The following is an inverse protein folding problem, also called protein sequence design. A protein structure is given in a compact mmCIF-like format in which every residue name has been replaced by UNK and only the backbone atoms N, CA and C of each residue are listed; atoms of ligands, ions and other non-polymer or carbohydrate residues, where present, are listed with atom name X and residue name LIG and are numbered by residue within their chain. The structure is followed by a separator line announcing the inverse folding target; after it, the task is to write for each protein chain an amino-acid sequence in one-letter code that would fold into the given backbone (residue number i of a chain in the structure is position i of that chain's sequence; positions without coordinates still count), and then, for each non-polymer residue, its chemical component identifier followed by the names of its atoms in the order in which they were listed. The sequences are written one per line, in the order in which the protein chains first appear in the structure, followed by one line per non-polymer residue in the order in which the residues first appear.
data_IF_437107446446
#
_entry.id   IF_437107446446
#
_cell.length_a   1.000
_cell.length_b   1.000
_cell.length_c   1.000
_cell.angle_alpha   90.00
_cell.angle_beta   90.00
_cell.angle_gamma   90.00
#
_symmetry.space_group_name_H-M   'P 1'
#
loop_
_entity.id
_entity.type
_entity.pdbx_description
1 polymer ?
#
# COMPACT_ATOMS: atom_id res chain seq x y z
N UNK A 1 14.59 -38.56 -20.33
CA UNK A 1 15.73 -38.17 -20.85
C UNK A 1 15.49 -37.19 -22.46
N UNK A 2 16.05 -35.80 -22.33
CA UNK A 2 17.01 -35.73 -21.09
C UNK A 2 17.15 -34.11 -21.91
N UNK A 3 17.86 -32.98 -20.66
CA UNK A 3 17.50 -31.73 -21.17
C UNK A 3 17.24 -31.02 -22.47
N UNK A 4 17.47 -29.70 -21.81
CA UNK A 4 17.55 -28.41 -21.38
C UNK A 4 19.01 -27.69 -22.28
N UNK A 5 18.78 -26.65 -23.03
CA UNK A 5 19.55 -25.71 -22.66
C UNK A 5 18.50 -24.22 -22.87
N UNK A 6 18.70 -23.50 -21.95
CA UNK A 6 18.59 -22.03 -21.75
C UNK A 6 19.35 -20.80 -23.13
N UNK A 7 18.96 -20.08 -23.43
CA UNK A 7 19.64 -18.50 -23.78
C UNK A 7 18.47 -17.68 -23.20
N UNK A 8 19.29 -16.71 -23.02
CA UNK A 8 19.25 -15.53 -22.65
C UNK A 8 18.40 -14.55 -23.76
N UNK A 9 17.22 -13.71 -23.62
CA UNK A 9 16.68 -12.52 -24.40
C UNK A 9 17.25 -11.35 -23.57
N UNK A 10 18.08 -10.59 -23.99
CA UNK A 10 18.89 -8.96 -23.67
C UNK A 10 18.16 -8.40 -24.23
N UNK A 11 17.09 -7.44 -23.25
CA UNK A 11 16.20 -6.46 -23.88
C UNK A 11 16.21 -5.75 -24.73
N UNK A 12 17.51 -5.68 -25.57
CA UNK A 12 17.84 -4.66 -26.25
C UNK A 12 16.75 -3.87 -27.14
N UNK A 13 16.53 -2.55 -26.40
CA UNK A 13 15.20 -1.78 -27.31
C UNK A 13 16.09 -1.00 -28.52
N UNK A 14 16.78 -1.64 -29.29
CA UNK A 14 16.67 -0.94 -30.37
C UNK A 14 15.64 0.12 -30.93
N UNK A 15 15.57 1.24 -30.98
CA UNK A 15 14.48 2.08 -31.33
C UNK A 15 15.19 2.33 -33.26
N UNK A 16 15.13 1.03 -34.01
CA UNK A 16 15.16 1.36 -35.41
C UNK A 16 14.73 3.06 -35.92
N UNK A 17 15.20 3.92 -36.15
CA UNK A 17 15.34 5.36 -37.36
C UNK A 17 13.33 5.11 -37.67
N UNK A 18 12.52 5.71 -36.88
CA UNK A 18 11.17 6.41 -37.54
C UNK A 18 11.58 7.96 -38.03
N UNK A 19 11.91 8.34 -39.31
CA UNK A 19 11.79 9.56 -39.64
C UNK A 19 10.79 10.47 -39.02
N UNK A 20 11.30 10.81 -37.00
CA UNK A 20 10.28 11.87 -37.35
C UNK A 20 10.92 13.55 -37.89
N UNK A 21 9.88 13.99 -38.52
CA UNK A 21 10.62 15.45 -38.96
C UNK A 21 10.58 16.30 -38.26
N UNK A 22 12.06 16.52 -38.17
CA UNK A 22 12.89 17.32 -37.13
C UNK A 22 12.31 18.92 -37.91
N UNK A 23 11.58 19.22 -37.15
CA UNK A 23 11.72 21.32 -37.55
C UNK A 23 13.01 21.46 -36.75
N UNK A 24 13.95 21.82 -38.43
CA UNK A 24 14.86 22.36 -38.26
C UNK A 24 15.33 23.91 -37.32
N UNK A 25 15.52 23.10 -35.97
CA UNK A 25 16.09 24.33 -34.79
C UNK A 25 17.10 24.80 -35.58
N UNK A 26 17.67 25.80 -35.92
CA UNK A 26 18.77 26.67 -36.60
C UNK A 26 20.33 26.11 -35.52
N UNK A 27 21.00 25.30 -35.78
CA UNK A 27 22.34 24.97 -35.22
C UNK A 27 22.79 25.98 -35.86
N UNK A 28 22.95 26.94 -34.75
CA UNK A 28 24.05 28.22 -35.22
C UNK A 28 24.90 29.04 -33.97
N UNK A 29 25.67 28.62 -33.58
CA UNK A 29 26.52 28.92 -33.07
C UNK A 29 27.05 30.73 -33.50
N UNK A 30 26.04 31.16 -33.03
CA UNK A 30 26.37 33.29 -33.22
C UNK A 30 26.27 33.60 -31.24
N UNK A 31 27.39 34.14 -30.73
CA UNK A 31 26.94 34.73 -29.70
C UNK A 31 26.43 35.64 -29.48
N UNK A 32 25.07 35.80 -29.52
CA UNK A 32 23.97 36.38 -29.48
C UNK A 32 23.74 36.74 -27.97
N UNK A 33 23.89 37.48 -27.03
CA UNK A 33 23.86 37.67 -25.72
C UNK A 33 22.26 37.12 -25.92
N UNK A 34 21.66 36.36 -24.44
CA UNK A 34 20.43 36.20 -24.16
C UNK A 34 19.41 37.32 -24.19
N UNK A 35 17.95 37.71 -24.51
CA UNK A 35 17.12 38.33 -24.69
C UNK A 35 16.74 38.90 -22.96
N UNK A 36 16.18 39.74 -22.88
CA UNK A 36 15.68 39.86 -21.39
C UNK A 36 14.35 38.55 -21.23
N UNK A 37 13.72 38.31 -22.23
CA UNK A 37 13.12 37.35 -21.48
C UNK A 37 13.47 36.13 -21.64
N UNK A 38 14.32 35.06 -22.16
CA UNK A 38 14.93 34.46 -22.04
C UNK A 38 15.87 33.94 -20.60
N UNK A 39 16.50 35.43 -20.62
CA UNK A 39 17.45 35.67 -19.00
C UNK A 39 16.08 35.50 -17.65
N UNK A 40 14.77 35.70 -18.04
CA UNK A 40 13.85 36.01 -17.22
C UNK A 40 13.57 34.40 -16.84
N UNK A 41 13.44 33.55 -17.94
CA UNK A 41 13.01 32.33 -18.05
C UNK A 41 13.82 31.40 -17.37
N UNK A 42 15.44 31.65 -17.85
CA UNK A 42 16.69 30.89 -17.09
C UNK A 42 16.17 31.08 -15.44
N UNK A 43 16.28 32.54 -15.01
CA UNK A 43 15.85 32.36 -13.48
C UNK A 43 14.73 31.70 -13.07
N UNK A 44 13.67 31.62 -14.17
CA UNK A 44 12.36 31.05 -13.51
C UNK A 44 12.53 29.63 -13.27
N UNK A 45 13.64 29.03 -14.17
CA UNK A 45 14.11 27.48 -14.33
C UNK A 45 14.76 27.50 -12.45
N UNK A 46 15.62 28.20 -12.54
CA UNK A 46 16.79 28.06 -11.71
C UNK A 46 16.05 28.24 -10.09
N UNK A 47 15.33 29.10 -9.98
CA UNK A 47 14.47 29.44 -9.07
C UNK A 47 13.43 27.72 -8.45
N UNK A 48 13.24 27.11 -9.89
CA UNK A 48 12.48 25.87 -9.09
C UNK A 48 13.53 24.65 -8.87
N UNK A 49 14.87 24.59 -8.72
CA UNK A 49 15.39 24.12 -8.38
C UNK A 49 15.85 24.37 -6.69
N UNK A 50 15.79 23.25 -5.76
CA UNK A 50 16.81 23.75 -4.59
C UNK A 50 18.12 24.39 -4.69
N UNK A 51 18.11 25.25 -3.58
CA UNK A 51 19.34 26.03 -3.60
C UNK A 51 20.72 25.17 -3.51
N UNK A 52 20.26 24.37 -2.97
CA UNK A 52 22.02 23.29 -3.08
C UNK A 52 21.97 22.42 -4.48
N UNK A 53 21.05 22.67 -5.31
CA UNK A 53 21.51 21.83 -6.57
C UNK A 53 21.33 22.86 -7.61
N UNK A 54 21.38 24.17 -7.45
CA UNK A 54 21.30 25.02 -8.32
C UNK A 54 23.04 25.79 -8.82
N UNK A 55 24.06 25.16 -7.84
CA UNK A 55 25.09 25.73 -8.40
C UNK A 55 25.89 24.74 -9.57
N UNK A 56 25.36 23.53 -9.76
CA UNK A 56 25.48 22.52 -10.84
C UNK A 56 25.20 23.30 -12.23
N UNK A 57 23.57 23.68 -11.96
CA UNK A 57 22.82 24.09 -13.11
C UNK A 57 23.37 25.01 -13.64
N UNK A 58 23.40 26.13 -12.69
CA UNK A 58 23.64 28.07 -13.25
C UNK A 58 25.37 27.44 -13.97
N UNK A 59 25.92 26.83 -13.58
CA UNK A 59 27.14 26.79 -14.56
C UNK A 59 26.87 26.09 -16.42
N UNK A 60 25.61 25.85 -16.67
CA UNK A 60 25.58 25.40 -17.94
C UNK A 60 25.20 26.64 -18.75
N UNK A 61 26.02 26.13 -20.21
CA UNK A 61 25.33 27.55 -21.28
C UNK A 61 23.85 27.77 -21.26
N UNK A 62 23.46 28.79 -21.04
CA UNK A 62 22.11 29.23 -20.24
C UNK A 62 21.22 29.25 -21.53
N UNK A 63 21.45 29.57 -23.28
CA UNK A 63 20.78 28.84 -24.44
C UNK A 63 20.62 26.96 -24.04
N UNK A 64 21.53 26.80 -23.83
CA UNK A 64 20.92 25.26 -23.80
C UNK A 64 20.81 24.79 -22.68
N UNK A 65 20.20 25.42 -21.85
CA UNK A 65 19.74 25.05 -20.48
C UNK A 65 18.32 25.13 -20.95
N UNK A 66 17.72 26.70 -21.77
CA UNK A 66 16.62 27.07 -22.46
C UNK A 66 16.35 25.69 -23.22
N UNK A 67 16.97 25.59 -24.09
CA UNK A 67 16.67 24.50 -25.46
C UNK A 67 15.71 23.34 -24.60
N UNK A 68 16.85 22.49 -24.04
CA UNK A 68 16.37 21.38 -22.82
C UNK A 68 14.98 21.68 -21.96
N UNK A 69 14.61 23.11 -21.51
CA UNK A 69 13.47 23.01 -20.85
C UNK A 69 12.28 23.48 -21.34
N UNK A 70 12.83 23.68 -23.06
CA UNK A 70 11.87 24.13 -23.83
C UNK A 70 11.43 22.52 -24.64
N UNK A 71 12.34 21.20 -24.59
CA UNK A 71 11.99 20.14 -25.38
C UNK A 71 10.78 19.76 -24.11
N UNK A 72 11.21 19.93 -22.70
CA UNK A 72 10.69 18.83 -21.66
C UNK A 72 9.32 19.66 -21.87
N UNK A 73 8.75 21.00 -21.91
CA UNK A 73 7.90 21.49 -21.88
C UNK A 73 6.83 20.78 -23.24
N UNK A 74 7.70 21.27 -24.59
CA UNK A 74 6.98 19.72 -25.37
C UNK A 74 6.62 18.88 -25.05
N UNK A 75 7.53 17.92 -24.53
CA UNK A 75 6.92 16.53 -23.91
C UNK A 75 5.69 16.88 -23.14
N UNK A 76 5.78 17.33 -22.04
CA UNK A 76 4.37 17.61 -21.19
C UNK A 76 3.27 18.23 -22.00
N UNK A 77 3.43 18.89 -23.43
CA UNK A 77 2.45 19.07 -24.54
C UNK A 77 2.05 18.32 -24.63
N UNK A 78 2.86 17.33 -24.89
CA UNK A 78 2.18 15.69 -26.12
C UNK A 78 1.23 15.15 -25.54
N UNK A 79 2.05 15.15 -24.04
CA UNK A 79 0.90 14.19 -23.27
C UNK A 79 -0.15 14.83 -23.55
N UNK A 80 -0.75 16.16 -23.43
CA UNK A 80 -1.88 16.94 -22.95
C UNK A 80 -2.26 16.36 -24.34
N UNK A 81 -1.80 15.78 -25.49
CA UNK A 81 -2.65 15.36 -26.80
C UNK A 81 -2.58 13.81 -27.18
N UNK A 82 -1.97 13.01 -25.52
CA UNK A 82 -2.09 11.96 -25.85
C UNK A 82 -1.03 11.26 -26.56
N UNK A 83 0.19 12.07 -27.29
CA UNK A 83 1.03 11.74 -27.98
C UNK A 83 2.22 11.21 -27.26
N UNK A 84 2.14 9.98 -26.73
CA UNK A 84 3.12 9.50 -25.39
C UNK A 84 4.35 8.77 -26.76
N UNK A 85 4.61 8.77 -27.99
CA UNK A 85 5.78 8.33 -28.22
C UNK A 85 6.15 9.60 -28.11
N UNK A 86 6.34 11.09 -28.92
CA UNK A 86 6.55 11.98 -29.27
C UNK A 86 7.27 12.45 -27.59
N UNK A 87 6.29 12.42 -26.52
CA UNK A 87 6.67 13.15 -25.23
C UNK A 87 7.76 12.07 -24.98
N UNK A 88 7.91 10.42 -24.93
CA UNK A 88 8.78 10.10 -24.54
C UNK A 88 10.38 10.20 -25.49
N UNK A 89 10.13 10.62 -26.81
CA UNK A 89 11.75 11.04 -27.73
C UNK A 89 11.94 12.16 -26.83
N UNK A 90 11.31 13.58 -26.81
CA UNK A 90 11.62 14.47 -26.09
C UNK A 90 12.27 14.37 -25.02
N UNK A 91 11.36 13.79 -23.81
CA UNK A 91 12.39 13.50 -22.66
C UNK A 91 13.34 12.71 -22.45
N UNK A 92 13.82 11.62 -23.80
CA UNK A 92 15.06 10.39 -23.57
C UNK A 92 15.89 12.06 -24.23
N UNK A 93 15.95 12.67 -25.17
CA UNK A 93 16.76 13.74 -25.64
C UNK A 93 17.06 14.47 -24.72
N UNK A 94 16.15 15.22 -23.68
CA UNK A 94 16.76 15.97 -22.60
C UNK A 94 17.46 15.30 -21.30
N UNK A 95 17.30 13.47 -20.91
CA UNK A 95 17.64 13.34 -19.99
C UNK A 95 19.21 12.72 -21.03
N UNK A 96 19.09 12.91 -22.26
CA UNK A 96 20.93 12.78 -22.88
C UNK A 96 21.17 13.99 -22.75
N UNK A 97 21.02 15.01 -23.31
CA UNK A 97 21.89 16.30 -23.24
C UNK A 97 21.70 16.40 -21.76
N UNK A 98 21.47 16.79 -20.46
CA UNK A 98 21.68 16.58 -19.26
C UNK A 98 22.31 15.57 -18.76
N UNK A 99 22.85 14.90 -19.32
CA UNK A 99 23.58 13.03 -18.73
C UNK A 99 24.81 14.53 -19.66
N UNK A 100 25.53 14.77 -20.31
CA UNK A 100 26.68 15.23 -21.43
C UNK A 100 26.43 16.43 -20.45
N UNK A 101 25.58 17.05 -19.85
CA UNK A 101 26.38 18.18 -19.40
C UNK A 101 26.52 17.99 -17.42
N UNK A 102 25.91 17.10 -17.33
CA UNK A 102 26.30 16.92 -15.57
C UNK A 102 27.77 15.39 -15.61
N UNK A 103 28.02 15.45 -16.63
CA UNK A 103 29.16 14.44 -16.69
C UNK A 103 28.60 12.85 -15.78
N UNK A 104 27.03 12.35 -15.88
CA UNK A 104 26.66 11.26 -15.95
C UNK A 104 26.17 10.89 -14.29
N UNK A 105 26.08 12.33 -13.87
CA UNK A 105 25.56 12.89 -12.68
C UNK A 105 24.07 12.31 -12.65
N UNK A 106 23.66 11.15 -12.27
CA UNK A 106 22.20 10.57 -12.58
C UNK A 106 21.28 11.24 -10.93
N UNK A 107 21.82 11.51 -9.91
CA UNK A 107 21.83 11.86 -8.96
C UNK A 107 21.38 12.93 -8.10
N UNK A 108 21.03 13.76 -9.41
CA UNK A 108 20.42 15.26 -9.77
C UNK A 108 19.36 15.40 -9.24
N UNK A 109 19.03 16.43 -8.35
CA UNK A 109 17.26 16.72 -8.47
C UNK A 109 16.73 17.35 -9.88
N UNK A 110 17.45 17.53 -11.01
CA UNK A 110 16.74 17.86 -11.96
C UNK A 110 16.27 16.81 -12.64
N UNK A 111 16.49 15.44 -12.77
CA UNK A 111 15.77 14.30 -13.10
C UNK A 111 14.75 14.07 -12.73
N UNK A 112 14.03 14.19 -11.38
CA UNK A 112 12.77 13.94 -10.96
C UNK A 112 11.61 13.90 -11.76
N UNK A 113 11.87 15.48 -12.36
CA UNK A 113 10.49 15.96 -13.28
C UNK A 113 10.25 14.98 -14.41
N UNK A 114 11.69 14.66 -14.67
CA UNK A 114 12.14 14.11 -16.22
C UNK A 114 11.34 12.92 -16.22
N UNK A 115 11.92 12.46 -15.18
CA UNK A 115 11.74 10.88 -14.78
C UNK A 115 10.15 10.35 -14.29
N UNK A 116 9.19 10.99 -13.91
CA UNK A 116 7.84 11.35 -13.67
C UNK A 116 7.59 11.70 -14.92
N UNK A 117 7.48 12.50 -16.01
CA UNK A 117 7.07 12.33 -17.19
C UNK A 117 7.28 11.25 -17.76
N UNK A 118 8.57 10.99 -17.98
CA UNK A 118 9.06 9.54 -18.82
C UNK A 118 8.54 8.32 -18.13
N UNK A 119 8.08 8.16 -17.07
CA UNK A 119 7.77 7.31 -16.70
C UNK A 119 5.94 6.77 -16.76
N UNK A 120 5.40 8.01 -16.44
CA UNK A 120 3.70 8.21 -17.22
C UNK A 120 3.65 7.70 -18.35
N UNK A 121 4.72 8.51 -19.50
CA UNK A 121 4.29 8.34 -20.79
C UNK A 121 4.80 6.83 -21.36
N UNK A 122 5.97 5.90 -20.62
CA UNK A 122 6.08 4.28 -20.61
C UNK A 122 5.22 4.00 -20.14
N UNK A 123 4.25 4.08 -18.83
CA UNK A 123 3.30 3.09 -18.63
C UNK A 123 2.22 3.28 -19.57
N UNK A 124 1.72 4.57 -20.04
CA UNK A 124 0.98 4.46 -21.21
C UNK A 124 0.85 3.63 -22.61
N UNK A 125 2.75 3.91 -22.93
CA UNK A 125 2.91 2.77 -24.27
C UNK A 125 3.34 1.55 -23.08
N UNK A 126 2.77 1.09 -22.30
CA UNK A 126 3.04 -0.60 -21.97
C UNK A 126 4.36 -0.87 -21.96
N UNK A 127 5.10 -0.07 -21.44
CA UNK A 127 6.65 -0.23 -20.86
C UNK A 127 6.58 0.00 -19.91
N UNK A 128 5.72 -0.99 -19.04
CA UNK A 128 5.52 -1.26 -17.63
C UNK A 128 7.04 -0.88 -16.79
N UNK A 129 7.54 -1.90 -16.75
CA UNK A 129 9.20 -2.33 -15.98
C UNK A 129 9.60 -0.81 -16.00
N UNK A 130 10.29 -0.51 -17.20
CA UNK A 130 10.67 0.36 -17.30
C UNK A 130 10.36 2.02 -16.82
N UNK A 131 8.79 2.11 -16.34
CA UNK A 131 8.06 2.99 -16.10
C UNK A 131 7.84 2.91 -14.64
N UNK A 132 8.08 1.67 -13.58
CA UNK A 132 8.34 1.47 -12.72
C UNK A 132 9.67 2.00 -11.89
N UNK A 133 10.75 1.34 -12.90
CA UNK A 133 12.10 1.77 -12.27
C UNK A 133 12.19 3.11 -12.63
N UNK A 134 12.00 4.09 -13.67
CA UNK A 134 11.95 5.12 -13.56
C UNK A 134 11.24 6.38 -12.62
N UNK A 135 10.22 5.45 -12.03
CA UNK A 135 9.50 6.04 -11.48
C UNK A 135 9.52 5.94 -9.09
N UNK A 136 10.46 4.79 -9.48
CA UNK A 136 11.49 4.58 -8.34
C UNK A 136 12.50 5.42 -7.97
N UNK A 137 13.39 5.56 -8.95
CA UNK A 137 14.34 6.68 -9.26
C UNK A 137 13.77 7.37 -8.92
N UNK A 138 12.87 8.43 -9.53
CA UNK A 138 12.17 9.66 -9.01
C UNK A 138 12.06 10.00 -7.52
N UNK A 139 11.70 8.90 -7.17
CA UNK A 139 11.01 8.63 -5.52
C UNK A 139 12.67 8.78 -4.88
N UNK A 140 13.24 8.24 -5.31
CA UNK A 140 14.42 8.06 -4.42
C UNK A 140 15.47 9.62 -4.42
N UNK A 141 15.43 10.39 -5.80
CA UNK A 141 15.94 11.70 -5.92
C UNK A 141 14.78 12.46 -4.98
N UNK A 142 13.60 12.33 -5.19
CA UNK A 142 12.92 13.09 -3.85
C UNK A 142 12.97 13.41 -2.78
N UNK A 143 13.01 12.06 -2.18
CA UNK A 143 13.49 11.21 -0.44
C UNK A 143 15.32 12.38 -0.63
N UNK A 144 15.68 11.89 -1.61
CA UNK A 144 17.77 12.67 -0.84
C UNK A 144 17.17 14.04 -0.91
N UNK A 145 16.89 15.16 -2.33
CA UNK A 145 16.80 16.20 -2.54
C UNK A 145 15.55 17.13 -1.65
N UNK A 146 14.85 16.76 -1.38
CA UNK A 146 13.35 17.35 -0.97
C UNK A 146 12.97 15.99 0.20
N UNK A 147 13.18 16.35 1.50
CA UNK A 147 12.73 15.10 2.17
C UNK A 147 11.63 15.79 2.87
N UNK A 148 11.56 17.13 2.94
CA UNK A 148 10.33 17.58 3.28
C UNK A 148 9.31 18.12 2.95
N UNK A 149 9.44 17.95 1.56
CA UNK A 149 8.26 18.27 0.55
C UNK A 149 6.79 17.06 0.24
N UNK A 150 6.66 17.51 0.91
CA UNK A 150 5.21 16.78 1.60
C UNK A 150 4.40 15.98 0.31
N UNK A 151 4.14 17.20 -0.11
CA UNK A 151 3.16 17.21 -1.60
C UNK A 151 3.72 16.71 -2.84
N UNK A 152 5.02 16.56 -3.07
CA UNK A 152 5.53 16.13 -4.32
C UNK A 152 5.70 14.73 -3.46
N UNK A 153 6.09 13.94 -2.49
CA UNK A 153 6.55 12.79 -2.05
C UNK A 153 4.96 11.99 -1.91
N UNK A 154 4.26 12.88 -1.78
CA UNK A 154 2.72 12.13 -1.80
C UNK A 154 2.21 12.16 -3.23
N UNK A 155 2.32 12.81 -3.77
CA UNK A 155 2.03 12.58 -5.36
C UNK A 155 2.96 11.64 -6.30
N UNK A 156 4.08 11.50 -5.79
CA UNK A 156 4.96 10.27 -6.46
C UNK A 156 4.07 8.69 -5.45
N UNK A 157 4.01 8.92 -4.17
CA UNK A 157 3.83 7.83 -3.84
C UNK A 157 2.44 7.69 -4.60
N UNK A 158 1.75 8.16 -5.37
CA UNK A 158 0.13 7.81 -5.80
C UNK A 158 0.47 7.97 -7.07
N UNK A 159 1.57 8.00 -8.10
CA UNK A 159 2.05 7.51 -9.92
C UNK A 159 2.33 6.06 -9.29
N UNK A 160 3.46 5.83 -8.47
CA UNK A 160 3.49 4.25 -8.12
C UNK A 160 2.41 3.78 -8.15
N UNK A 161 1.73 3.72 -7.05
CA UNK A 161 0.04 2.93 -7.12
C UNK A 161 -0.41 2.99 -8.42
N UNK A 162 -0.36 3.86 -8.90
CA UNK A 162 -0.90 3.69 -10.37
C UNK A 162 -0.34 2.59 -11.22
N UNK A 163 0.96 2.55 -11.10
CA UNK A 163 1.93 1.60 -12.24
C UNK A 163 1.51 -0.14 -11.13
N UNK A 164 1.83 0.32 -10.62
CA UNK A 164 1.31 -1.29 -9.73
C UNK A 164 -0.02 -1.33 -10.19
N UNK A 165 -1.07 -0.73 -9.72
CA UNK A 165 -2.40 -1.19 -10.37
C UNK A 165 -2.47 -1.52 -11.93
N UNK A 166 -1.88 -1.07 -12.67
CA UNK A 166 -1.45 -1.57 -14.05
C UNK A 166 -0.83 -3.14 -14.07
N UNK A 167 -0.03 -3.42 -13.09
CA UNK A 167 1.07 -4.39 -13.23
C UNK A 167 0.12 -5.61 -12.19
N UNK A 168 -1.21 -4.96 -12.04
CA UNK A 168 -2.14 -5.68 -10.84
C UNK A 168 -1.47 -6.42 -9.49
N UNK A 169 -0.48 -5.54 -9.26
CA UNK A 169 0.51 -5.70 -8.07
C UNK A 169 -0.27 -4.85 -7.04
N UNK A 170 -1.64 -5.25 -6.65
CA UNK A 170 -2.58 -4.39 -5.69
C UNK A 170 -2.33 -4.45 -4.35
N UNK A 171 -0.60 -5.36 -3.82
CA UNK A 171 -0.24 -5.33 -2.62
C UNK A 171 0.46 -4.04 -2.30
N UNK A 172 1.35 -3.50 -3.30
CA UNK A 172 1.97 -2.50 -3.85
C UNK A 172 0.94 -1.23 -3.83
N UNK A 173 0.42 -1.29 -4.93
CA UNK A 173 -1.09 -0.23 -5.17
C UNK A 173 -0.83 0.27 -3.57
N UNK A 174 -1.76 -0.74 -2.90
CA UNK A 174 -2.78 -0.49 -1.55
C UNK A 174 -1.54 0.19 -0.81
N UNK A 175 -0.31 -0.19 -0.38
CA UNK A 175 1.00 0.04 0.59
C UNK A 175 1.10 1.76 0.04
N UNK A 176 1.48 2.25 -1.19
CA UNK A 176 1.29 3.29 -1.95
C UNK A 176 0.63 4.17 -1.57
N UNK A 177 -0.90 3.86 -2.13
CA UNK A 177 -2.05 4.89 -1.65
C UNK A 177 -1.93 5.09 -0.10
N UNK A 178 -1.73 4.15 0.86
CA UNK A 178 -1.54 4.55 2.28
C UNK A 178 -0.69 5.62 2.84
N UNK A 179 0.36 5.26 2.13
CA UNK A 179 1.88 6.37 2.19
C UNK A 179 1.34 7.90 1.35
N UNK A 180 0.72 7.92 0.67
CA UNK A 180 0.62 8.76 -0.66
C UNK A 180 -0.88 9.82 0.96
N UNK A 181 -1.40 8.89 1.20
CA UNK A 181 -2.75 9.68 2.45
C UNK A 181 -2.22 10.28 3.44
N UNK A 182 -1.24 9.32 4.11
CA UNK A 182 -0.65 9.37 5.11
C UNK A 182 0.31 11.05 5.41
N UNK A 183 0.91 10.96 3.92
CA UNK A 183 2.24 12.15 3.53
C UNK A 183 1.44 13.35 3.13
N UNK A 184 -0.19 13.55 2.29
CA UNK A 184 -0.51 14.85 1.94
C UNK A 184 -1.66 15.09 3.51
N UNK A 185 -1.80 14.20 4.49
CA UNK A 185 -2.51 14.30 5.80
C UNK A 185 -1.55 15.26 6.49
N UNK A 186 -0.22 15.04 6.28
CA UNK A 186 0.90 15.68 6.97
C UNK A 186 0.98 17.13 6.25
N UNK A 187 0.90 17.58 5.51
CA UNK A 187 0.34 19.29 4.86
C UNK A 187 -0.18 20.13 5.51
N UNK A 188 0.48 21.57 6.05
CA UNK A 188 -0.63 22.53 6.56
C UNK A 188 -1.55 22.36 6.16
N UNK A 189 -1.94 22.41 5.17
CA UNK A 189 -2.89 22.76 4.09
C UNK A 189 -3.92 21.64 3.46
N UNK A 190 -3.94 20.65 3.61
CA UNK A 190 -4.74 19.34 3.15
C UNK A 190 -5.22 19.99 2.35
N UNK A 191 -5.01 19.16 0.84
CA UNK A 191 -5.96 19.29 -0.36
C UNK A 191 -7.07 18.21 -0.05
N UNK A 192 -7.93 18.25 0.48
CA UNK A 192 -9.36 17.24 0.94
C UNK A 192 -9.55 16.62 0.00
N UNK A 193 -9.93 17.24 -1.69
CA UNK A 193 -10.08 16.83 -2.86
C UNK A 193 -9.58 15.42 -2.91
N UNK A 194 -8.05 15.90 -3.16
CA UNK A 194 -7.22 14.94 -3.46
C UNK A 194 -6.92 13.81 -2.28
N UNK A 195 -6.98 14.05 -0.98
CA UNK A 195 -7.11 13.17 -0.16
C UNK A 195 -8.49 12.20 -0.24
N UNK A 196 -9.25 12.52 -0.73
CA UNK A 196 -10.86 12.20 -1.33
C UNK A 196 -10.35 11.37 -2.21
N UNK A 197 -9.62 11.19 -3.17
CA UNK A 197 -9.46 10.79 -4.31
C UNK A 197 -8.54 9.38 -4.12
N UNK A 198 -7.94 9.86 -3.26
CA UNK A 198 -6.54 8.78 -2.79
C UNK A 198 -7.10 7.66 -2.23
N UNK A 199 -8.36 8.02 -1.13
CA UNK A 199 -9.25 7.16 -0.48
C UNK A 199 -9.67 6.23 -1.06
N UNK A 200 -10.51 7.29 -2.02
CA UNK A 200 -12.08 6.13 -3.85
C UNK A 200 -10.93 5.28 -4.35
N UNK A 201 -9.65 5.42 -4.56
CA UNK A 201 -8.92 4.90 -5.22
C UNK A 201 -8.23 3.30 -4.49
N UNK A 202 -8.31 3.32 -3.32
CA UNK A 202 -7.47 2.83 -1.98
C UNK A 202 -8.55 1.83 -1.62
N UNK A 203 -10.13 2.39 -1.66
CA UNK A 203 -11.43 1.12 -1.57
C UNK A 203 -11.55 0.52 -2.70
N UNK A 204 -11.05 0.59 -3.84
CA UNK A 204 -11.40 0.17 -4.97
C UNK A 204 -10.03 -0.66 -4.86
N UNK A 205 -9.14 -0.52 -4.62
CA UNK A 205 -7.83 -1.85 -4.47
C UNK A 205 -8.50 -2.86 -3.56
N UNK A 206 -8.63 -2.17 -2.54
CA UNK A 206 -9.47 -3.43 -1.24
C UNK A 206 -10.13 -4.29 -2.04
N UNK A 207 -11.48 -3.97 -2.80
CA UNK A 207 -12.51 -4.45 -3.41
C UNK A 207 -11.84 -5.37 -4.35
N UNK A 208 -10.85 -5.01 -5.00
CA UNK A 208 -10.10 -5.71 -6.61
C UNK A 208 -9.12 -7.46 -5.62
N UNK A 209 -8.52 -6.05 -4.30
CA UNK A 209 -7.74 -7.76 -3.83
C UNK A 209 -8.53 -9.12 -3.47
N UNK A 210 -9.74 -8.58 -2.96
CA UNK A 210 -10.94 -9.94 -2.46
C UNK A 210 -11.50 -9.97 -3.84
N UNK A 211 -11.96 -9.28 -4.81
CA UNK A 211 -12.20 -10.19 -5.56
C UNK A 211 -10.84 -11.48 -6.70
N UNK A 212 -9.67 -10.66 -6.40
CA UNK A 212 -8.67 -12.01 -6.63
C UNK A 212 -8.75 -12.74 -6.28
N UNK A 213 -8.29 -12.56 -4.83
CA UNK A 213 -8.62 -13.71 -4.00
C UNK A 213 -10.21 -14.68 -4.15
N UNK A 214 -10.99 -14.55 -4.44
CA UNK A 214 -12.31 -15.01 -4.32
C UNK A 214 -11.98 -15.58 -6.00
N UNK A 215 -11.33 -14.74 -6.97
CA UNK A 215 -11.18 -15.79 -7.98
C UNK A 215 -10.15 -16.80 -8.32
N UNK A 216 -8.47 -16.66 -7.58
CA UNK A 216 -8.10 -17.30 -7.14
C UNK A 216 -8.68 -18.32 -6.23
N UNK A 217 -9.57 -18.60 -5.60
CA UNK A 217 -10.09 -19.73 -5.19
C UNK A 217 -10.96 -20.14 -5.61
N UNK A 218 -11.70 -20.03 -7.23
CA UNK A 218 -12.84 -20.60 -7.68
C UNK A 218 -11.89 -21.02 -8.49
N UNK A 219 -10.65 -20.55 -9.34
CA UNK A 219 -10.04 -21.62 -10.28
C UNK A 219 -9.71 -22.61 -9.86
N UNK A 220 -8.79 -22.97 -8.89
CA UNK A 220 -8.28 -23.56 -7.85
C UNK A 220 -9.55 -24.41 -7.28
N UNK A 221 -10.41 -24.76 -8.10
CA UNK A 221 -11.54 -25.95 -7.82
C UNK A 221 -10.62 -26.97 -6.50
N UNK A 222 -10.28 -26.33 -5.49
CA UNK A 222 -10.11 -27.03 -4.04
C UNK A 222 -11.44 -28.61 -4.26
N UNK A 223 -11.13 -29.51 -4.77
CA UNK A 223 -12.14 -30.47 -4.97
C UNK A 223 -12.31 -31.10 -3.81
N UNK A 224 -12.98 -30.83 -2.34
CA UNK A 224 -13.55 -31.41 -1.56
C UNK A 224 -13.50 -33.29 -1.39
N UNK A 225 -12.27 -33.01 -0.64
CA UNK A 225 -11.48 -34.68 -0.31
C UNK A 225 -12.74 -35.18 -0.17
N UNK A 226 -13.00 -36.67 -0.10
CA UNK A 226 -14.13 -37.71 0.52
C UNK A 226 -14.12 -37.66 1.76
N UNK A 227 -14.91 -37.11 2.61
CA UNK A 227 -15.06 -36.96 4.10
C UNK A 227 -14.76 -35.89 4.48
N UNK A 228 -13.83 -34.73 4.17
CA UNK A 228 -13.59 -33.40 4.42
C UNK A 228 -15.01 -32.69 4.34
N UNK A 229 -15.29 -31.94 5.54
CA UNK A 229 -16.47 -31.44 5.97
C UNK A 229 -16.28 -29.49 4.83
N UNK A 230 -17.04 -28.80 4.49
CA UNK A 230 -16.93 -27.39 3.94
C UNK A 230 -15.73 -26.47 4.80
N UNK A 231 -15.81 -26.62 5.97
CA UNK A 231 -15.15 -25.27 6.61
C UNK A 231 -13.25 -26.59 6.77
N UNK A 232 -13.54 -27.90 6.67
CA UNK A 232 -11.93 -28.15 6.01
C UNK A 232 -11.35 -27.77 4.79
N UNK A 233 -12.50 -28.33 3.78
CA UNK A 233 -11.99 -27.40 2.62
C UNK A 233 -11.81 -25.92 2.10
N UNK A 234 -12.31 -25.28 2.70
CA UNK A 234 -12.40 -23.40 2.77
C UNK A 234 -10.74 -23.36 3.56
N UNK A 235 -10.68 -24.18 4.72
CA UNK A 235 -9.38 -23.65 5.34
C UNK A 235 -7.75 -24.09 4.96
N UNK A 236 -8.10 -25.68 3.86
CA UNK A 236 -6.90 -26.12 2.83
C UNK A 236 -7.21 -25.27 1.89
N UNK A 237 -8.00 -24.60 1.41
CA UNK A 237 -7.82 -23.56 0.26
C UNK A 237 -7.22 -22.72 0.81
N UNK A 238 -7.50 -21.38 2.01
CA UNK A 238 -6.87 -20.71 2.49
C UNK A 238 -5.39 -20.81 2.69
N UNK A 239 -5.13 -21.85 3.57
CA UNK A 239 -3.45 -22.77 3.56
C UNK A 239 -2.85 -22.50 2.62
N UNK A 240 -2.90 -23.02 1.31
CA UNK A 240 -2.43 -22.84 0.04
C UNK A 240 -2.34 -21.70 -0.46
N UNK A 241 -3.16 -20.48 -0.35
CA UNK A 241 -2.72 -19.34 -0.54
C UNK A 241 -1.63 -18.17 0.50
N UNK A 242 -1.82 -18.93 1.57
CA UNK A 242 -0.98 -17.95 2.65
C UNK A 242 0.49 -18.79 2.22
N UNK A 243 0.56 -19.97 1.79
CA UNK A 243 1.95 -20.49 1.65
C UNK A 243 2.87 -19.86 0.24
N UNK A 244 1.40 -19.93 -1.18
CA UNK A 244 1.89 -18.89 -2.57
C UNK A 244 2.30 -17.73 -2.01
N UNK A 245 1.12 -17.09 -0.98
CA UNK A 245 2.14 -15.51 -0.75
C UNK A 245 3.55 -15.16 -0.15
N UNK A 246 3.65 -16.44 0.99
CA UNK A 246 5.03 -16.21 1.64
C UNK A 246 5.91 -16.96 1.12
N UNK A 247 5.76 -17.30 -0.57
CA UNK A 247 6.86 -17.75 -1.25
C UNK A 247 6.72 -16.58 -2.51
N UNK A 248 6.16 -16.06 -2.95
CA UNK A 248 5.96 -14.77 -3.91
C UNK A 248 5.62 -13.67 -3.46
N UNK A 249 5.69 -13.10 -2.07
CA UNK A 249 5.21 -11.98 -2.15
C UNK A 249 5.77 -10.92 -1.69
N UNK A 250 5.88 -9.74 -1.73
CA UNK A 250 7.04 -8.99 -1.39
C UNK A 250 7.36 -8.45 -0.11
N UNK A 251 6.50 -8.91 0.72
CA UNK A 251 6.92 -7.86 2.02
C UNK A 251 7.05 -9.13 3.21
N UNK A 252 7.62 -9.27 4.68
CA UNK A 252 7.37 -10.65 5.56
C UNK A 252 6.22 -10.60 6.17
N UNK A 253 5.83 -11.52 5.43
CA UNK A 253 4.48 -12.17 6.07
C UNK A 253 4.70 -12.85 7.41
N UNK A 254 4.15 -12.76 8.27
CA UNK A 254 4.02 -13.57 9.53
C UNK A 254 3.39 -14.54 9.93
N UNK A 255 4.40 -15.89 8.99
CA UNK A 255 3.10 -16.74 9.48
C UNK A 255 2.83 -17.48 10.85
N UNK A 256 3.67 -16.83 11.60
CA UNK A 256 2.81 -17.09 13.05
C UNK A 256 2.05 -16.48 13.36
N UNK A 257 1.49 -15.09 12.82
CA UNK A 257 0.37 -14.20 13.11
C UNK A 257 -0.94 -15.12 11.94
N UNK A 258 -0.72 -15.54 10.92
CA UNK A 258 -1.82 -15.71 10.44
C UNK A 258 -2.16 -16.94 10.49
N UNK A 259 -0.69 -17.55 10.95
CA UNK A 259 -1.93 -19.66 11.62
C UNK A 259 -2.20 -19.03 13.08
N UNK A 260 -2.03 -18.06 13.22
CA UNK A 260 -2.99 -17.30 14.93
C UNK A 260 -4.31 -17.69 14.64
N UNK A 261 -4.92 -18.35 14.39
CA UNK A 261 -6.61 -19.19 14.75
C UNK A 261 -6.68 -20.11 15.69
N UNK A 262 -7.08 -20.28 16.49
CA UNK A 262 -7.47 -21.12 17.72
C UNK A 262 -7.68 -22.34 16.99
N UNK A 263 -6.89 -23.24 16.69
CA UNK A 263 -7.22 -24.55 17.05
C UNK A 263 -8.11 -25.02 17.52
N UNK A 264 -9.08 -26.09 16.93
CA UNK A 264 -9.56 -27.04 18.16
C UNK A 264 -8.72 -27.60 19.55
N UNK A 265 -7.53 -27.53 18.93
CA UNK A 265 -6.37 -28.17 19.87
C UNK A 265 -6.04 -27.28 20.68
N UNK A 266 -6.16 -25.93 20.09
CA UNK A 266 -5.37 -24.77 21.22
C UNK A 266 -6.58 -24.48 22.46
N UNK A 267 -7.54 -24.60 21.70
CA UNK A 267 -8.95 -24.76 22.73
C UNK A 267 -8.80 -26.07 23.76
N UNK A 268 -8.11 -26.97 22.98
CA UNK A 268 -7.37 -28.38 24.18
C UNK A 268 -6.83 -27.99 25.33
N UNK A 269 -6.23 -27.08 24.89
CA UNK A 269 -4.67 -26.73 25.57
C UNK A 269 -5.53 -25.52 26.83
N UNK A 270 -6.55 -24.97 26.70
CA UNK A 270 -7.28 -23.56 27.25
C UNK A 270 -8.32 -25.21 28.29
N UNK A 271 -7.50 -25.08 29.89
CA UNK A 271 -8.06 -25.59 31.02
C UNK A 271 -8.82 -24.81 32.05
N UNK A 272 -9.14 -25.30 32.90
CA UNK A 272 -10.44 -24.54 34.03
C UNK A 272 -9.12 -23.19 34.71
N UNK A 273 -8.05 -23.16 34.84
CA UNK A 273 -7.49 -22.16 35.41
C UNK A 273 -7.06 -21.05 34.41
N UNK A 274 -7.15 -21.26 33.08
CA UNK A 274 -6.59 -20.23 32.01
C UNK A 274 -8.17 -19.29 32.27
N UNK A 275 -9.37 -20.45 31.57
CA UNK A 275 -10.47 -19.98 31.52
C UNK A 275 -10.70 -18.98 32.84
N UNK A 276 -10.68 -19.43 34.31
CA UNK A 276 -10.60 -18.29 35.24
C UNK A 276 -10.17 -17.16 35.12
N UNK A 277 -9.22 -17.79 34.83
CA UNK A 277 -8.11 -15.98 34.60
C UNK A 277 -8.47 -14.88 33.18
N UNK A 278 -8.64 -15.51 32.65
CA UNK A 278 -9.51 -14.84 31.15
C UNK A 278 -10.64 -13.87 32.05
N UNK A 279 -11.65 -15.16 32.38
CA UNK A 279 -12.90 -14.47 32.96
C UNK A 279 -12.95 -13.48 33.85
N UNK A 280 -12.26 -13.98 35.12
CA UNK A 280 -11.54 -12.59 35.94
C UNK A 280 -10.85 -11.18 35.52
N UNK A 281 -9.85 -11.42 34.38
CA UNK A 281 -9.58 -9.93 33.83
C UNK A 281 -10.78 -9.47 32.67
N UNK A 282 -11.73 -10.41 32.32
CA UNK A 282 -12.85 -9.70 31.18
C UNK A 282 -13.81 -9.09 32.56
N UNK A 283 -13.78 -9.58 32.95
CA UNK A 283 -15.10 -8.87 34.34
C UNK A 283 -14.06 -7.43 34.65
N UNK A 284 -13.32 -7.67 35.26
CA UNK A 284 -12.28 -6.47 35.62
C UNK A 284 -12.77 -5.21 34.29
N UNK A 285 -12.47 -6.03 33.02
CA UNK A 285 -12.14 -4.72 32.10
C UNK A 285 -13.99 -4.53 31.76
N UNK A 286 -14.83 -4.99 32.10
CA UNK A 286 -16.37 -4.59 31.86
C UNK A 286 -16.76 -3.88 32.96
N UNK A 287 -15.80 -4.25 33.86
CA UNK A 287 -16.26 -3.42 34.67
C UNK A 287 -15.96 -1.54 35.07
N UNK A 288 -14.61 -1.31 34.08
CA UNK A 288 -13.57 -0.49 34.19
C UNK A 288 -13.93 0.16 32.60
N UNK A 289 -14.54 -0.16 31.82
CA UNK A 289 -14.92 0.21 30.63
C UNK A 289 -16.02 1.42 30.76
N UNK A 290 -15.83 2.92 30.71
CA UNK A 290 -16.36 3.95 31.21
C UNK A 290 -18.28 3.64 30.14
N UNK A 291 -19.38 3.27 30.50
CA UNK A 291 -20.53 3.68 30.23
C UNK A 291 -20.28 4.98 29.38
N UNK A 292 -19.47 4.73 28.51
CA UNK A 292 -19.30 6.20 27.54
C UNK A 292 -20.69 5.56 26.57
N UNK A 293 -21.15 6.92 25.97
CA UNK A 293 -22.59 6.75 25.31
C UNK A 293 -22.28 5.46 24.04
N UNK A 294 -21.74 5.31 23.68
CA UNK A 294 -21.09 4.17 22.38
C UNK A 294 -22.37 2.61 22.66
N UNK A 295 -23.20 2.33 21.87
CA UNK A 295 -24.01 1.18 22.19
C UNK A 295 -23.00 -0.19 21.83
N UNK A 296 -21.69 -0.26 22.04
CA UNK A 296 -21.20 -1.18 21.27
C UNK A 296 -19.61 -1.06 21.62
N UNK A 297 -18.75 -2.00 21.83
CA UNK A 297 -17.30 -1.83 21.60
C UNK A 297 -16.77 -3.16 21.18
N UNK A 298 -15.64 -3.17 20.75
CA UNK A 298 -14.90 -4.37 20.35
C UNK A 298 -13.64 -4.35 20.80
N UNK A 299 -12.85 -5.68 20.44
CA UNK A 299 -11.67 -5.38 21.12
C UNK A 299 -10.95 -7.42 19.99
N UNK A 300 -9.60 -6.88 20.15
CA UNK A 300 -8.87 -8.29 19.56
C UNK A 300 -7.78 -8.97 20.47
N UNK A 301 -7.89 -10.19 20.63
CA UNK A 301 -6.98 -11.12 21.48
C UNK A 301 -5.77 -10.69 22.34
N UNK A 302 -4.99 -9.74 21.48
CA UNK A 302 -3.38 -8.93 21.78
C UNK A 302 -3.82 -8.03 22.33
N UNK A 303 -4.53 -6.90 22.15
CA UNK A 303 -4.86 -5.64 22.72
C UNK A 303 -6.06 -5.94 24.36
N UNK A 304 -6.75 -7.53 24.28
CA UNK A 304 -6.89 -7.66 25.56
C UNK A 304 -5.84 -8.23 27.01
N UNK A 305 -4.90 -8.91 26.02
CA UNK A 305 -3.33 -9.12 26.57
C UNK A 305 -2.24 -7.94 27.05
N UNK A 306 -2.61 -6.69 26.27
CA UNK A 306 -1.85 -5.68 26.34
C UNK A 306 -2.16 -5.17 27.87
N UNK A 307 -4.16 -4.97 27.67
CA UNK A 307 -4.66 -4.08 28.61
C UNK A 307 -4.53 -4.44 29.60
N UNK A 308 -5.18 -5.93 30.00
CA UNK A 308 -5.68 -6.67 30.97
C UNK A 308 -4.54 -8.05 31.53
N UNK A 309 -4.06 -8.36 30.50
CA UNK A 309 -3.52 -9.51 31.26
C UNK A 309 -1.86 -9.71 30.58
N UNK A 310 -0.91 -8.09 30.69
CA UNK A 310 0.70 -8.12 30.39
C UNK A 310 1.63 -8.56 31.25
N UNK A 311 1.00 -8.87 32.41
CA UNK A 311 1.77 -10.30 33.59
C UNK A 311 1.55 -11.37 33.12
N UNK A 312 0.75 -12.02 32.11
CA UNK A 312 0.64 -13.64 32.23
C UNK A 312 1.57 -13.97 31.35
N UNK A 313 2.12 -15.53 31.06
CA UNK A 313 2.83 -16.18 30.46
C UNK A 313 1.79 -16.30 29.43
N UNK A 314 0.51 -16.69 29.26
CA UNK A 314 -0.24 -17.13 27.95
C UNK A 314 0.13 -16.04 26.66
N UNK A 315 0.08 -16.83 25.80
CA UNK A 315 0.11 -16.55 24.73
C UNK A 315 -0.98 -15.56 24.32
N UNK A 316 -1.03 -14.48 22.97
CA UNK A 316 -2.64 -13.96 22.74
C UNK A 316 -3.25 -14.75 21.92
N UNK A 317 -2.78 -16.12 21.34
CA UNK A 317 -3.64 -17.77 21.01
C UNK A 317 -4.76 -18.39 21.73
N UNK A 318 -3.88 -18.54 23.10
CA UNK A 318 -4.48 -18.93 24.56
C UNK A 318 -5.68 -18.56 24.71
N UNK A 319 -5.05 -16.94 24.97
CA UNK A 319 -6.20 -16.30 25.52
C UNK A 319 -7.46 -15.58 24.43
N UNK A 320 -7.37 -16.14 23.22
CA UNK A 320 -8.30 -15.55 21.79
C UNK A 320 -9.14 -17.43 21.98
N UNK A 321 -8.55 -18.17 22.38
CA UNK A 321 -8.85 -19.62 22.50
C UNK A 321 -9.86 -19.62 23.88
N UNK A 322 -9.40 -19.21 25.07
CA UNK A 322 -10.27 -18.81 26.21
C UNK A 322 -11.48 -17.97 25.73
N UNK A 323 -11.43 -16.56 25.28
CA UNK A 323 -12.05 -15.84 25.25
C UNK A 323 -13.36 -16.65 24.20
N UNK A 324 -13.44 -17.14 23.10
CA UNK A 324 -13.66 -18.32 22.15
C UNK A 324 -14.69 -18.42 23.06
N UNK A 325 -14.27 -19.76 24.16
CA UNK A 325 -14.76 -20.88 24.56
C UNK A 325 -15.78 -19.92 25.62
N UNK A 326 -15.38 -18.79 26.01
CA UNK A 326 -16.26 -18.01 27.43
C UNK A 326 -16.90 -17.61 26.43
N UNK A 327 -17.11 -16.88 25.61
CA UNK A 327 -18.20 -16.56 24.72
C UNK A 327 -19.45 -17.68 24.23
N UNK A 328 -19.06 -18.06 23.25
CA UNK A 328 -20.05 -19.29 23.17
C UNK A 328 -20.73 -20.32 24.21
N UNK A 329 -19.79 -19.82 25.70
CA UNK A 329 -20.55 -20.41 26.49
C UNK A 329 -21.83 -19.73 27.28
N UNK A 330 -20.79 -18.54 27.05
CA UNK A 330 -22.37 -17.39 27.82
C UNK A 330 -23.52 -17.53 26.85
N UNK A 331 -23.12 -17.39 25.24
CA UNK A 331 -24.65 -17.72 24.55
C UNK A 331 -25.36 -19.08 24.14
N UNK A 332 -24.66 -19.85 24.86
CA UNK A 332 -25.57 -21.41 24.57
C UNK A 332 -26.39 -21.55 26.23
N UNK A 333 -27.74 -21.96 25.43
CA UNK A 333 -28.59 -21.82 26.80
C UNK A 333 -28.36 -22.93 27.81
N UNK A 334 -27.69 -24.57 27.13
CA UNK A 334 -27.30 -25.46 27.72
C UNK A 334 -26.72 -25.14 28.91
N UNK A 335 -25.73 -24.34 29.13
CA UNK A 335 -24.73 -24.41 29.86
C UNK A 335 -25.08 -23.11 30.96
N UNK A 336 -26.65 -22.44 30.75
CA UNK A 336 -26.48 -21.44 31.47
C UNK A 336 -26.95 -21.38 33.25
N UNK A 337 -26.87 -22.72 33.72
CA UNK A 337 -26.66 -22.97 35.01
C UNK A 337 -25.04 -23.33 35.90
N UNK A 338 -24.10 -23.41 34.84
CA UNK A 338 -22.35 -23.24 35.09
C UNK A 338 -22.51 -21.76 35.49
N UNK A 339 -21.88 -21.85 36.95
CA UNK A 339 -21.84 -20.23 38.25
C UNK A 339 -20.47 -19.81 37.85
N UNK A 340 -19.73 -20.81 36.75
CA UNK A 340 -18.38 -19.75 36.20
C UNK A 340 -18.94 -18.67 35.63
N UNK A 341 -19.90 -19.01 34.10
CA UNK A 341 -20.58 -17.95 33.08
C UNK A 341 -21.60 -17.38 33.81
N UNK A 342 -22.08 -17.69 34.67
CA UNK A 342 -23.45 -16.76 34.80
C UNK A 342 -23.33 -15.47 35.36
N UNK A 343 -22.32 -15.31 35.77
CA UNK A 343 -21.83 -13.94 36.60
C UNK A 343 -21.52 -13.01 35.57
N UNK A 344 -20.72 -13.31 34.31
CA UNK A 344 -20.65 -12.30 32.81
C UNK A 344 -22.27 -12.31 32.11
N UNK A 345 -22.97 -13.58 32.35
CA UNK A 345 -24.65 -13.06 31.97
C UNK A 345 -24.90 -12.05 32.90
N UNK A 346 -24.84 -11.93 33.58
CA UNK A 346 -25.53 -10.55 34.26
C UNK A 346 -25.20 -9.58 33.91
N UNK A 347 -23.79 -9.13 33.64
CA UNK A 347 -23.59 -8.02 32.53
C UNK A 347 -24.78 -7.30 31.59
N UNK A 348 -25.18 -5.75 31.66
CA UNK A 348 -25.90 -5.72 30.84
C UNK A 348 -25.39 -5.70 29.29
N UNK A 349 -24.28 -6.76 28.80
CA UNK A 349 -23.95 -6.50 27.81
C UNK A 349 -24.29 -7.72 26.68
N UNK A 350 -24.61 -7.96 25.60
CA UNK A 350 -24.35 -9.07 24.98
C UNK A 350 -23.15 -9.46 24.12
N UNK A 351 -22.50 -10.79 23.90
CA UNK A 351 -20.94 -11.58 23.46
C UNK A 351 -21.30 -11.71 22.52
N UNK A 352 -20.16 -11.49 21.60
CA UNK A 352 -20.30 -11.90 20.10
C UNK A 352 -19.21 -12.01 19.32
N UNK A 353 -18.95 -13.13 18.20
CA UNK A 353 -17.36 -12.76 17.52
C UNK A 353 -17.11 -12.86 16.42
N UNK A 354 -16.48 -11.98 15.64
CA UNK A 354 -16.81 -11.84 14.29
C UNK A 354 -15.43 -12.29 13.51
N UNK A 355 -15.04 -12.98 12.52
CA UNK A 355 -13.99 -13.41 11.50
C UNK A 355 -13.71 -12.16 10.33
N UNK A 356 -14.78 -11.60 10.32
CA UNK A 356 -15.08 -10.46 9.55
C UNK A 356 -15.11 -8.42 9.53
N UNK A 357 -14.36 -8.40 10.40
CA UNK A 357 -13.87 -7.33 10.91
C UNK A 357 -13.35 -6.10 10.12
N UNK A 358 -14.18 -5.29 9.19
CA UNK A 358 -13.33 -3.86 8.14
C UNK A 358 -12.67 -3.28 8.90
N UNK A 359 -12.18 -3.08 10.25
CA UNK A 359 -11.07 -2.45 10.54
C UNK A 359 -9.46 -2.84 11.08
N UNK A 360 -9.94 -4.22 10.87
CA UNK A 360 -9.05 -5.36 11.80
C UNK A 360 -8.36 -6.42 10.63
N UNK A 361 -6.71 -6.65 10.72
CA UNK A 361 -6.38 -7.38 9.63
C UNK A 361 -7.19 -8.95 9.54
N UNK A 362 -7.49 -9.66 8.16
CA UNK A 362 -7.81 -10.92 7.86
C UNK A 362 -7.25 -11.71 8.65
N UNK A 363 -7.89 -12.72 9.66
CA UNK A 363 -7.21 -13.69 10.55
C UNK A 363 -7.27 -13.49 11.92
N UNK A 364 -7.91 -12.24 12.42
CA UNK A 364 -7.85 -12.23 13.64
C UNK A 364 -9.50 -12.09 13.93
N UNK A 365 -9.82 -12.94 15.03
CA UNK A 365 -11.07 -12.36 15.90
C UNK A 365 -11.47 -11.98 16.82
N UNK A 366 -12.53 -10.92 16.17
CA UNK A 366 -12.71 -9.46 17.02
C UNK A 366 -13.86 -9.92 17.60
N UNK A 367 -14.02 -9.58 18.90
CA UNK A 367 -14.62 -10.00 19.85
C UNK A 367 -15.69 -8.92 20.26
N UNK A 368 -16.54 -8.87 19.91
CA UNK A 368 -17.48 -7.31 19.92
C UNK A 368 -18.44 -7.60 21.52
N UNK A 369 -18.91 -6.38 22.25
CA UNK A 369 -19.71 -6.19 23.32
C UNK A 369 -20.72 -5.24 22.95
N UNK A 370 -21.86 -5.34 23.13
CA UNK A 370 -22.58 -4.60 22.51
C UNK A 370 -23.66 -4.18 24.28
N UNK A 371 -24.15 -3.12 24.23
CA UNK A 371 -25.28 -3.33 25.33
C UNK A 371 -25.63 -4.00 25.00
N UNK A 372 -27.01 -4.63 25.93
CA UNK A 372 -28.57 -5.03 26.03
C UNK A 372 -29.47 -3.94 25.88
N UNK A 373 -30.02 -3.57 24.94
CA UNK A 373 -31.24 -2.38 24.43
C UNK A 373 -32.26 -2.97 24.99
N UNK A 374 -32.63 -1.65 26.17
CA UNK A 374 -33.81 -2.12 27.20
C UNK A 374 -35.30 -2.46 26.69
N UNK A 375 -35.10 -1.91 24.70
CA UNK A 375 -36.41 -2.58 24.52
C UNK A 375 -36.48 -4.13 24.46
N UNK A 376 -37.20 -4.42 25.37
CA UNK A 376 -38.45 -5.47 25.80
C UNK A 376 -38.43 -6.05 27.17
N UNK A 377 -38.84 -5.63 28.00
CA UNK A 377 -39.67 -5.66 29.42
C UNK A 377 -40.74 -4.86 29.19
N UNK A 378 -41.70 -5.54 28.78
CA UNK A 378 -43.27 -5.46 28.62
C UNK A 378 -44.14 -6.13 29.14
#
# INVERSE_FOLDING_TARGET
MGCIHSSTNDGNLLLSNSNIVDQNFPSSSSSSSLTIVEQIEVEKILSAIPQHCRQTIANFPSRQLLNIYQRHFLAKYYIGQENFVCAIAHEYRVAKELEVLMGNDEDHFIYIDIYNVMSKCLMKHNAIPTATQLSRSAMALLLKHTPMDQAAISTQYANLAVIYQVQKDWVNANYCLKEAINTAQKIDQPDHQYIQLLQKNLDLIKEQVVDEIFSTMTLTKVEQKPGETEDQCRRRAMAEIIEFNAEHGTFPFDKFEFTRLPLKETESLVNDQILNDVILKLKTFLTKSPSSESEEFNFIAIEFKHAQMKETSLSPAIIEAALTIIFDQINNEKFSNDEKYASLKQFPYSFSYTHDHFFHQLGVRVFLVKTKSKLSQK
#
